data_IF_820275592435
#
_entry.id   IF_820275592435
#
_cell.length_a   1.000
_cell.length_b   1.000
_cell.length_c   1.000
_cell.angle_alpha   90.00
_cell.angle_beta   90.00
_cell.angle_gamma   90.00
#
_symmetry.space_group_name_H-M   'P 1'
#
loop_
_entity.id
_entity.type
_entity.pdbx_description
1 polymer ?
#
# COMPACT_ATOMS: atom_id res chain seq x y z
N UNK A 1 -37.30 18.90 -60.21
CA UNK A 1 -37.00 19.33 -58.74
C UNK A 1 -37.00 18.45 -57.93
N UNK A 2 -36.01 17.92 -57.32
CA UNK A 2 -35.45 16.76 -56.30
C UNK A 2 -34.44 16.30 -56.52
N UNK A 3 -33.06 17.33 -56.07
CA UNK A 3 -32.04 16.66 -55.63
C UNK A 3 -31.38 17.74 -54.92
N UNK A 4 -31.57 17.66 -53.36
CA UNK A 4 -30.60 17.96 -52.31
C UNK A 4 -30.86 17.44 -50.64
N UNK A 5 -30.35 16.54 -50.44
CA UNK A 5 -30.59 16.18 -49.22
C UNK A 5 -29.44 14.53 -49.02
N UNK A 6 -28.28 14.49 -49.35
CA UNK A 6 -27.50 13.58 -48.36
C UNK A 6 -26.10 13.88 -48.48
N UNK A 7 -25.65 14.96 -47.73
CA UNK A 7 -24.11 14.96 -47.47
C UNK A 7 -24.06 15.72 -46.10
N UNK A 8 -24.45 15.37 -45.18
CA UNK A 8 -24.45 15.59 -43.75
C UNK A 8 -24.33 15.13 -43.21
N UNK A 9 -23.88 13.48 -42.72
CA UNK A 9 -24.20 12.77 -41.69
C UNK A 9 -22.32 12.00 -41.55
N UNK A 10 -22.02 11.70 -42.67
CA UNK A 10 -20.44 11.62 -42.57
C UNK A 10 -19.18 12.02 -41.80
N UNK A 11 -19.48 13.36 -41.83
CA UNK A 11 -18.56 14.36 -40.86
C UNK A 11 -18.40 14.44 -39.46
N UNK A 12 -19.73 13.92 -39.17
CA UNK A 12 -19.60 14.09 -37.51
C UNK A 12 -19.07 12.96 -37.07
N UNK A 13 -18.87 11.52 -37.44
CA UNK A 13 -18.43 10.20 -36.88
C UNK A 13 -17.11 9.89 -36.73
N UNK A 14 -16.11 11.03 -38.20
CA UNK A 14 -14.60 10.62 -38.21
C UNK A 14 -14.17 11.62 -36.74
N UNK A 15 -14.87 12.72 -36.60
CA UNK A 15 -14.21 13.92 -35.36
C UNK A 15 -14.37 13.07 -33.78
N UNK A 16 -14.82 11.77 -33.80
CA UNK A 16 -15.19 11.99 -32.48
C UNK A 16 -14.49 10.15 -32.44
N UNK A 17 -13.86 9.65 -33.10
CA UNK A 17 -12.69 8.51 -33.25
C UNK A 17 -11.49 9.38 -32.95
N UNK A 18 -11.30 10.38 -33.84
CA UNK A 18 -10.24 11.02 -33.60
C UNK A 18 -9.45 11.14 -32.01
N UNK A 19 -10.44 11.74 -31.67
CA UNK A 19 -10.72 12.44 -29.93
C UNK A 19 -10.31 11.46 -29.16
N UNK A 20 -11.40 10.22 -29.15
CA UNK A 20 -10.75 8.85 -28.34
C UNK A 20 -9.58 8.37 -28.47
N UNK A 21 -9.50 8.12 -29.32
CA UNK A 21 -7.74 7.75 -29.69
C UNK A 21 -6.95 8.52 -29.23
N UNK A 22 -6.78 9.68 -29.52
CA UNK A 22 -5.84 10.31 -28.84
C UNK A 22 -5.54 10.63 -27.00
N UNK A 23 -6.87 10.23 -26.82
CA UNK A 23 -6.77 10.39 -25.18
C UNK A 23 -6.25 8.92 -24.75
N UNK A 24 -6.71 8.38 -25.30
CA UNK A 24 -5.93 6.48 -25.10
C UNK A 24 -4.58 6.65 -25.24
N UNK A 25 -4.22 7.14 -26.55
CA UNK A 25 -2.84 7.27 -26.66
C UNK A 25 -1.62 8.06 -25.85
N UNK A 26 -2.82 9.14 -25.19
CA UNK A 26 -1.75 10.03 -24.28
C UNK A 26 -1.83 9.48 -22.58
N UNK A 27 -2.93 9.02 -22.38
CA UNK A 27 -2.75 8.22 -21.50
C UNK A 27 -1.83 6.69 -20.89
N UNK A 28 -1.70 5.88 -22.32
CA UNK A 28 -0.61 5.03 -22.24
C UNK A 28 0.79 5.56 -22.41
N UNK A 29 1.01 6.72 -22.96
CA UNK A 29 2.42 7.47 -23.20
C UNK A 29 2.57 7.70 -21.62
N UNK A 30 1.41 8.19 -20.67
CA UNK A 30 2.03 8.97 -19.36
C UNK A 30 2.25 7.81 -18.82
N UNK A 31 1.32 6.87 -18.76
CA UNK A 31 1.36 5.63 -17.80
C UNK A 31 2.99 4.85 -18.35
N UNK A 32 3.15 4.58 -19.36
CA UNK A 32 4.63 4.30 -19.97
C UNK A 32 6.00 5.04 -19.56
N UNK A 33 5.64 6.24 -19.51
CA UNK A 33 6.88 7.54 -18.79
C UNK A 33 6.39 7.37 -17.41
N UNK A 34 5.68 7.39 -16.33
CA UNK A 34 5.45 7.18 -14.81
C UNK A 34 6.40 5.73 -14.72
N UNK A 35 6.04 4.68 -15.36
CA UNK A 35 6.76 3.04 -15.03
C UNK A 35 7.94 3.66 -15.19
N UNK A 36 8.43 4.49 -16.45
CA UNK A 36 10.06 3.99 -16.86
C UNK A 36 10.99 5.17 -15.48
N UNK A 37 9.94 6.12 -15.12
CA UNK A 37 10.63 7.00 -13.85
C UNK A 37 10.93 6.45 -12.71
N UNK A 38 9.81 5.82 -12.23
CA UNK A 38 9.55 4.68 -11.34
C UNK A 38 10.75 3.72 -11.28
N UNK A 39 11.19 3.21 -12.43
CA UNK A 39 12.11 1.91 -12.54
C UNK A 39 13.65 2.82 -12.60
N UNK A 40 13.28 3.81 -12.86
CA UNK A 40 14.97 5.13 -12.86
C UNK A 40 15.68 5.29 -11.40
N UNK A 41 14.23 5.53 -10.95
CA UNK A 41 14.57 6.13 -9.24
C UNK A 41 14.48 4.85 -8.39
N UNK A 42 14.18 3.75 -8.45
CA UNK A 42 14.30 2.94 -7.72
C UNK A 42 15.58 1.97 -7.85
N UNK A 43 16.42 2.20 -9.19
CA UNK A 43 17.43 1.56 -9.33
C UNK A 43 18.82 3.15 -9.02
N UNK A 44 18.65 4.34 -8.74
CA UNK A 44 19.19 5.35 -8.06
C UNK A 44 19.40 4.46 -6.78
N UNK A 45 18.10 4.51 -6.17
CA UNK A 45 18.19 4.42 -4.97
C UNK A 45 18.57 3.24 -4.24
N UNK A 46 18.56 1.92 -5.48
CA UNK A 46 19.03 1.25 -4.95
C UNK A 46 20.79 1.03 -4.84
N UNK A 47 21.25 1.66 -5.60
CA UNK A 47 22.79 1.94 -5.43
C UNK A 47 23.26 3.04 -4.02
N UNK A 48 22.03 3.95 -3.88
CA UNK A 48 22.37 4.84 -2.53
C UNK A 48 22.36 4.29 -1.51
N UNK A 49 21.07 3.02 -1.55
CA UNK A 49 21.09 2.25 -0.18
C UNK A 49 21.84 1.22 -0.08
N UNK A 50 22.17 0.90 -1.02
CA UNK A 50 23.17 -0.12 -1.13
C UNK A 50 23.83 -1.05 0.41
N UNK A 51 24.46 0.27 1.01
CA UNK A 51 25.03 0.02 2.39
C UNK A 51 23.81 -0.53 3.22
N UNK A 52 23.00 -0.13 3.25
CA UNK A 52 21.76 -0.46 4.31
C UNK A 52 21.02 -1.89 4.47
N UNK A 53 21.05 -2.18 3.23
CA UNK A 53 20.62 -3.43 2.17
C UNK A 53 21.22 -4.90 3.23
N UNK A 54 20.10 -5.83 3.46
CA UNK A 54 20.75 -7.22 4.22
C UNK A 54 21.24 -7.98 2.88
N UNK A 55 22.19 -8.62 3.36
CA UNK A 55 22.09 -9.57 2.63
C UNK A 55 21.48 -10.64 2.09
N UNK A 56 20.88 -10.48 0.51
CA UNK A 56 20.23 -11.35 0.31
C UNK A 56 18.73 -10.63 0.14
N UNK A 57 18.84 -9.28 0.07
CA UNK A 57 17.80 -8.30 -0.02
C UNK A 57 18.28 -7.11 -1.07
N UNK A 58 17.18 -6.80 -1.77
CA UNK A 58 17.37 -5.70 -2.77
C UNK A 58 16.68 -4.63 -2.50
N UNK A 59 16.55 -3.48 -2.57
CA UNK A 59 15.14 -2.70 -2.17
C UNK A 59 14.19 -2.66 -3.53
N UNK A 60 12.78 -2.77 -2.75
CA UNK A 60 11.89 -2.96 -3.43
C UNK A 60 11.09 -1.20 -3.36
N UNK A 61 11.38 -0.75 -2.14
CA UNK A 61 10.73 1.07 -1.97
C UNK A 61 11.53 1.68 -1.28
N UNK A 62 11.97 2.97 -1.39
CA UNK A 62 12.46 3.76 -0.05
C UNK A 62 11.60 5.24 0.15
N UNK A 63 11.56 5.33 1.47
CA UNK A 63 10.73 6.78 1.41
C UNK A 63 11.49 7.23 2.90
N UNK A 64 11.24 8.49 2.61
CA UNK A 64 11.85 9.73 2.92
C UNK A 64 11.00 10.83 4.03
N UNK A 65 11.38 10.74 5.36
CA UNK A 65 10.39 11.57 5.79
C UNK A 65 10.82 11.85 7.73
N UNK A 66 10.79 13.00 8.46
CA UNK A 66 11.05 12.99 10.04
C UNK A 66 10.12 12.04 10.67
N UNK A 67 10.65 11.30 11.15
CA UNK A 67 10.31 10.41 12.23
C UNK A 67 9.95 10.87 13.74
N UNK A 68 11.80 11.46 14.04
CA UNK A 68 12.19 11.82 15.42
C UNK A 68 11.66 13.11 15.95
N UNK A 69 11.15 13.93 15.08
CA UNK A 69 10.97 15.83 14.99
C UNK A 69 12.51 16.56 14.98
N UNK A 70 13.10 15.87 14.62
CA UNK A 70 14.75 16.55 14.44
C UNK A 70 14.99 17.67 13.15
N UNK A 71 13.70 17.77 12.09
CA UNK A 71 14.20 18.36 10.93
C UNK A 71 14.79 17.72 9.82
N UNK A 72 15.47 16.85 9.95
CA UNK A 72 16.17 15.98 9.00
C UNK A 72 15.05 14.55 7.96
N UNK A 73 15.25 14.30 7.32
CA UNK A 73 14.65 12.88 6.44
C UNK A 73 15.45 11.83 6.97
N UNK A 74 14.74 11.21 7.97
CA UNK A 74 14.71 9.76 8.14
C UNK A 74 14.34 8.82 6.78
N UNK A 75 14.84 7.36 7.26
CA UNK A 75 14.75 6.82 6.04
C UNK A 75 13.79 5.07 6.30
N UNK A 76 12.44 5.38 5.70
CA UNK A 76 11.89 3.68 5.80
C UNK A 76 12.41 3.06 4.52
N UNK A 77 12.71 1.69 4.64
CA UNK A 77 13.22 0.71 3.13
C UNK A 77 12.56 -0.40 3.05
N UNK A 78 11.35 -0.56 2.05
CA UNK A 78 10.65 -1.95 2.07
C UNK A 78 11.67 -2.39 1.08
N UNK A 79 12.03 -3.95 1.85
CA UNK A 79 12.97 -4.81 1.53
C UNK A 79 12.32 -6.08 0.56
N UNK A 80 13.04 -6.46 -0.62
CA UNK A 80 12.76 -7.95 -1.26
C UNK A 80 13.75 -8.87 -1.14
N UNK A 81 13.31 -10.26 -0.58
CA UNK A 81 14.23 -11.50 -0.67
C UNK A 81 14.54 -11.72 -2.26
N UNK A 82 15.78 -12.12 -2.24
CA UNK A 82 16.19 -13.02 -3.25
C UNK A 82 16.35 -14.40 -3.79
N UNK A 83 15.74 -15.17 -2.77
CA UNK A 83 15.61 -16.58 -2.58
C UNK A 83 15.52 -17.31 -4.14
N UNK A 84 16.46 -18.08 -4.72
CA UNK A 84 15.73 -18.53 -6.01
C UNK A 84 14.76 -19.54 -5.42
N UNK A 85 14.37 -19.92 -4.17
CA UNK A 85 13.48 -21.45 -4.05
C UNK A 85 12.27 -20.52 -3.84
N UNK A 86 12.04 -19.17 -3.52
CA UNK A 86 10.61 -18.66 -3.58
C UNK A 86 9.97 -18.40 -4.92
N UNK A 87 10.69 -19.13 -6.14
CA UNK A 87 9.99 -18.63 -7.37
C UNK A 87 9.46 -19.80 -7.64
N UNK A 88 7.99 -19.43 -8.18
CA UNK A 88 6.72 -20.68 -8.10
C UNK A 88 6.34 -21.10 -9.76
N UNK A 89 5.97 -21.77 -10.08
CA UNK A 89 5.26 -21.48 -11.41
C UNK A 89 3.72 -21.88 -10.87
N UNK A 90 2.61 -20.91 -11.51
CA UNK A 90 1.49 -20.24 -11.72
C UNK A 90 0.97 -20.85 -12.89
N UNK A 91 -0.21 -21.30 -12.97
CA UNK A 91 -0.86 -22.15 -13.84
C UNK A 91 -1.34 -21.16 -14.87
N UNK A 92 -2.04 -19.57 -14.74
CA UNK A 92 -2.20 -18.74 -15.39
C UNK A 92 -0.92 -17.23 -15.31
N UNK A 93 -0.54 -17.40 -14.69
CA UNK A 93 0.34 -16.43 -14.61
C UNK A 93 2.35 -16.78 -14.85
N UNK A 94 2.40 -18.14 -14.93
CA UNK A 94 3.80 -18.31 -15.36
C UNK A 94 4.80 -18.18 -13.79
N UNK A 95 5.74 -18.15 -14.61
CA UNK A 95 6.78 -17.59 -12.82
C UNK A 95 6.60 -16.30 -12.29
N UNK A 96 5.95 -16.87 -10.88
CA UNK A 96 6.14 -15.88 -9.62
C UNK A 96 7.11 -16.26 -9.14
N UNK A 97 7.33 -14.56 -8.43
CA UNK A 97 8.79 -14.07 -7.30
C UNK A 97 7.49 -13.98 -5.97
N UNK A 98 7.96 -15.17 -5.28
CA UNK A 98 6.80 -15.14 -3.57
C UNK A 98 8.27 -15.08 -3.10
N UNK A 99 9.12 -14.19 -3.05
CA UNK A 99 10.18 -13.44 -1.94
C UNK A 99 9.07 -12.63 -0.82
N UNK A 100 9.31 -12.82 0.25
CA UNK A 100 8.69 -12.06 0.96
C UNK A 100 9.01 -10.89 1.31
N UNK A 101 8.72 -9.70 1.39
CA UNK A 101 9.18 -8.11 1.84
C UNK A 101 9.16 -8.15 3.06
N UNK A 102 10.50 -6.56 3.72
CA UNK A 102 10.90 -6.79 4.97
C UNK A 102 10.71 -5.05 4.97
N UNK A 103 10.90 -4.35 6.27
CA UNK A 103 11.20 -3.78 6.44
C UNK A 103 12.29 -3.08 7.82
N UNK A 104 13.34 -1.64 7.26
CA UNK A 104 14.13 -1.32 7.60
C UNK A 104 13.59 0.16 8.05
N UNK A 105 13.70 0.66 8.91
CA UNK A 105 13.80 1.92 9.90
C UNK A 105 15.10 2.69 10.15
N UNK A 106 15.55 3.87 9.72
CA UNK A 106 16.94 4.43 10.16
C UNK A 106 16.41 5.83 10.12
N UNK A 107 17.54 5.84 11.50
CA UNK A 107 16.93 7.73 11.98
C UNK A 107 18.53 8.84 10.84
N UNK A 108 18.34 9.38 10.78
CA UNK A 108 19.29 10.28 10.24
C UNK A 108 19.98 11.02 11.08
N UNK A 109 21.50 10.64 11.85
CA UNK A 109 22.52 11.03 12.78
C UNK A 109 23.55 12.28 12.22
N UNK A 110 23.12 13.30 11.61
CA UNK A 110 24.10 13.79 10.80
C UNK A 110 24.18 13.81 9.51
N UNK A 111 23.79 12.98 8.80
CA UNK A 111 23.94 12.77 7.94
C UNK A 111 24.07 11.17 7.56
N UNK A 112 24.51 10.74 8.09
CA UNK A 112 24.63 9.04 8.64
C UNK A 112 23.42 8.81 9.05
N UNK A 113 22.99 7.40 8.54
CA UNK A 113 21.84 6.95 8.79
C UNK A 113 22.38 5.82 9.74
N UNK A 114 21.55 5.27 11.21
CA UNK A 114 21.49 4.37 11.89
C UNK A 114 20.42 3.36 11.86
N UNK A 115 20.70 2.26 11.62
CA UNK A 115 19.16 1.44 11.74
C UNK A 115 18.69 1.10 12.82
N UNK A 116 17.52 1.46 13.30
CA UNK A 116 16.89 1.52 14.29
C UNK A 116 15.80 -0.10 14.37
N UNK A 117 15.09 -0.59 13.64
CA UNK A 117 14.20 -1.42 13.28
C UNK A 117 15.21 -2.72 11.70
N UNK A 118 15.20 -3.53 12.14
CA UNK A 118 15.09 -4.59 10.86
C UNK A 118 13.81 -5.28 11.34
N UNK A 119 13.64 -5.54 10.39
CA UNK A 119 11.73 -6.69 10.37
C UNK A 119 11.93 -7.40 8.84
N UNK A 120 12.61 -8.17 8.59
CA UNK A 120 12.52 -8.96 7.12
C UNK A 120 11.51 -9.88 6.50
N UNK A 121 10.30 -9.97 7.64
CA UNK A 121 9.58 -11.40 7.70
C UNK A 121 7.74 -10.44 7.86
N UNK A 122 8.07 -9.39 7.55
CA UNK A 122 6.36 -7.91 8.09
C UNK A 122 5.39 -8.22 6.83
N UNK A 123 6.31 -8.10 5.60
CA UNK A 123 5.18 -8.58 4.84
C UNK A 123 5.10 -9.74 3.95
N UNK A 124 3.78 -10.37 3.37
CA UNK A 124 3.60 -10.78 1.98
C UNK A 124 4.78 -10.66 0.77
N UNK A 125 4.83 -11.68 -0.21
CA UNK A 125 5.17 -11.02 -1.51
C UNK A 125 4.29 -10.27 -2.26
N UNK A 126 4.49 -9.53 -3.07
CA UNK A 126 3.73 -8.55 -4.45
C UNK A 126 2.74 -9.64 -5.22
N UNK A 127 3.26 -11.10 -5.27
CA UNK A 127 2.13 -11.95 -5.78
C UNK A 127 1.79 -13.05 -5.10
N UNK A 128 1.46 -12.57 -3.93
CA UNK A 128 1.14 -13.25 -2.83
C UNK A 128 -0.83 -13.99 -3.65
N UNK A 129 -1.81 -14.96 -3.34
CA UNK A 129 -2.62 -14.82 -3.86
C UNK A 129 -3.70 -13.88 -2.59
N UNK A 130 -4.10 -12.33 -3.10
CA UNK A 130 -5.01 -11.75 -1.63
C UNK A 130 -5.93 -11.61 -2.49
N UNK A 131 -7.06 -12.45 -2.65
CA UNK A 131 -8.25 -12.51 -3.07
C UNK A 131 -8.22 -12.97 -4.79
N UNK A 132 -9.43 -12.70 -5.20
CA UNK A 132 -10.28 -13.43 -5.83
C UNK A 132 -8.96 -12.76 -7.74
N UNK A 133 -8.62 -11.69 -7.49
CA UNK A 133 -8.22 -11.14 -8.39
C UNK A 133 -6.55 -10.48 -8.69
N UNK A 134 -6.44 -9.83 -7.38
CA UNK A 134 -5.10 -9.31 -7.15
C UNK A 134 -4.53 -8.84 -5.98
N UNK A 135 -2.94 -9.34 -6.21
CA UNK A 135 -2.36 -9.19 -4.80
C UNK A 135 -2.69 -8.00 -4.05
N UNK A 136 -2.63 -8.15 -3.04
CA UNK A 136 -2.89 -6.88 -1.92
C UNK A 136 -2.00 -5.81 -1.96
N UNK A 137 -2.25 -4.55 -1.94
CA UNK A 137 -1.51 -3.52 -2.84
C UNK A 137 -0.81 -3.04 -1.10
N UNK A 138 0.19 -3.25 -0.84
CA UNK A 138 1.10 -2.69 -0.01
C UNK A 138 1.84 -0.90 0.06
N UNK A 139 1.10 0.09 0.54
CA UNK A 139 1.56 1.38 0.84
C UNK A 139 2.52 1.92 1.87
N UNK A 140 3.30 2.64 2.15
CA UNK A 140 3.89 3.01 3.46
C UNK A 140 4.59 4.22 2.86
N UNK A 141 4.10 4.78 3.94
CA UNK A 141 4.52 6.92 4.26
C UNK A 141 4.89 7.04 5.28
N UNK A 142 5.28 8.19 5.80
CA UNK A 142 6.04 8.94 6.54
C UNK A 142 5.17 10.26 6.83
N UNK A 143 4.09 10.49 7.35
CA UNK A 143 3.28 11.56 7.63
C UNK A 143 3.36 12.14 8.59
N UNK A 144 3.68 13.34 9.14
CA UNK A 144 3.45 13.95 10.16
C UNK A 144 4.15 13.59 11.89
N UNK A 145 5.12 12.82 11.50
CA UNK A 145 5.92 12.08 12.54
C UNK A 145 5.60 10.89 12.38
N UNK A 146 4.98 9.88 11.81
CA UNK A 146 4.51 8.81 12.13
C UNK A 146 4.84 8.21 10.49
N UNK A 147 4.96 6.74 10.98
CA UNK A 147 5.02 5.46 10.01
C UNK A 147 3.31 4.92 9.47
N UNK A 148 2.64 5.22 8.54
CA UNK A 148 1.94 4.61 8.45
C UNK A 148 1.99 3.25 7.14
N UNK A 149 1.52 1.73 7.64
CA UNK A 149 1.24 1.05 6.95
C UNK A 149 0.21 0.56 6.41
N UNK A 150 -0.46 0.58 4.87
CA UNK A 150 -1.40 0.77 4.63
C UNK A 150 -1.51 -1.12 3.66
N UNK A 151 -2.39 -1.74 3.45
CA UNK A 151 -2.98 -3.00 2.62
C UNK A 151 -4.25 -2.86 2.11
N UNK A 152 -4.02 -2.38 0.55
CA UNK A 152 -5.08 -2.94 -0.21
C UNK A 152 -5.66 -4.07 -0.56
N UNK A 153 -6.80 -4.80 0.12
CA UNK A 153 -7.26 -5.91 -0.56
C UNK A 153 -8.35 -5.79 -1.59
N UNK A 154 -8.49 -4.74 -2.78
CA UNK A 154 -9.14 -4.35 -3.43
C UNK A 154 -10.73 -4.55 -3.25
N UNK A 155 -11.76 -5.33 -3.14
CA UNK A 155 -13.37 -5.58 -3.52
C UNK A 155 -13.75 -6.55 -1.80
N UNK A 156 -12.22 -6.49 -1.25
CA UNK A 156 -12.27 -7.28 0.10
C UNK A 156 -12.04 -5.86 1.42
N UNK A 157 -12.01 -4.51 0.86
CA UNK A 157 -11.26 -3.88 2.00
C UNK A 157 -10.20 -3.49 1.98
N UNK A 158 -9.52 -3.29 3.04
CA UNK A 158 -8.01 -2.61 3.47
C UNK A 158 -7.88 -2.58 5.15
N UNK A 159 -7.25 -2.37 5.19
CA UNK A 159 -6.13 -2.44 6.88
C UNK A 159 -5.29 -0.88 6.72
N UNK A 160 -4.91 -0.57 7.90
CA UNK A 160 -4.01 0.11 7.77
C UNK A 160 -3.30 0.69 9.79
N UNK A 161 -2.61 0.58 9.74
CA UNK A 161 -1.81 0.49 11.00
C UNK A 161 -0.87 1.88 10.72
N UNK A 162 -1.15 2.71 12.29
CA UNK A 162 -0.20 3.62 12.17
C UNK A 162 1.18 3.82 13.76
N UNK A 163 2.03 4.12 13.20
CA UNK A 163 3.46 3.84 13.89
C UNK A 163 3.89 4.99 14.71
N UNK A 164 4.39 4.81 15.79
CA UNK A 164 5.00 6.40 15.82
C UNK A 164 6.69 6.04 16.72
N UNK A 165 7.69 6.99 16.71
CA UNK A 165 8.86 6.47 17.06
C UNK A 165 9.04 6.88 19.18
N UNK A 166 9.34 5.40 19.59
CA UNK A 166 9.36 5.09 20.91
C UNK A 166 10.33 4.05 21.39
N UNK A 167 11.37 4.15 22.07
CA UNK A 167 12.26 3.90 22.47
C UNK A 167 13.27 3.30 21.69
N UNK A 168 13.98 4.03 20.38
CA UNK A 168 14.44 3.24 19.46
C UNK A 168 13.74 2.04 18.80
N UNK A 169 12.29 2.17 18.60
CA UNK A 169 11.72 1.32 17.75
C UNK A 169 10.36 1.82 17.48
N UNK A 170 9.61 1.61 16.65
CA UNK A 170 7.95 1.87 16.01
C UNK A 170 7.27 0.90 16.57
N UNK A 171 6.64 2.21 17.94
CA UNK A 171 5.21 1.39 18.31
C UNK A 171 4.51 1.66 17.77
N UNK A 172 3.18 0.50 18.00
CA UNK A 172 1.85 0.82 17.00
C UNK A 172 0.94 1.54 18.06
N UNK A 173 0.09 2.48 17.61
CA UNK A 173 -0.77 3.51 18.23
C UNK A 173 -2.09 3.87 17.53
N UNK A 174 -2.23 2.85 16.35
CA UNK A 174 -3.44 2.98 15.73
C UNK A 174 -3.79 2.03 14.94
N UNK A 175 -4.94 1.52 14.63
CA UNK A 175 -5.32 0.54 13.61
C UNK A 175 -6.79 0.93 13.35
N UNK A 176 -7.05 1.13 11.85
CA UNK A 176 -7.90 0.99 10.82
C UNK A 176 -8.15 -0.16 10.15
N UNK A 177 -9.37 -0.18 9.93
CA UNK A 177 -9.84 -1.68 8.74
C UNK A 177 -11.08 -1.19 8.54
N UNK A 178 -11.53 -1.71 7.02
CA UNK A 178 -12.91 -1.91 6.40
C UNK A 178 -12.39 -3.14 5.79
N UNK A 179 -13.91 -3.99 5.94
CA UNK A 179 -14.18 -5.66 5.83
C UNK A 179 -15.47 -4.73 4.42
N UNK A 180 -15.00 -5.15 3.31
CA UNK A 180 -15.96 -4.85 1.81
C UNK A 180 -16.40 -5.99 1.15
N UNK A 181 -17.46 -5.84 0.66
CA UNK A 181 -18.25 -6.95 -0.66
C UNK A 181 -18.54 -6.20 -1.82
N UNK A 182 -17.35 -6.36 -2.65
CA UNK A 182 -17.15 -5.18 -3.57
C UNK A 182 -17.56 -3.97 -3.20
N UNK A 183 -18.12 -2.96 -3.85
CA UNK A 183 -19.02 -1.83 -3.06
C UNK A 183 -19.17 -1.81 -2.33
N UNK A 184 -19.77 -2.24 -1.50
CA UNK A 184 -20.39 -2.71 -0.25
C UNK A 184 -19.50 -2.54 0.69
N UNK A 185 -19.50 -1.55 1.94
CA UNK A 185 -18.72 -1.36 3.13
C UNK A 185 -20.07 -2.08 3.71
N UNK A 186 -19.33 -3.22 4.55
CA UNK A 186 -20.19 -4.33 5.60
C UNK A 186 -19.80 -3.69 6.79
N UNK A 187 -18.33 -3.30 7.26
CA UNK A 187 -18.08 -2.98 8.79
C UNK A 187 -16.69 -2.29 8.71
N UNK A 188 -16.61 -1.20 9.59
CA UNK A 188 -15.11 -0.78 10.10
C UNK A 188 -15.01 -1.13 11.25
N UNK A 189 -13.13 -0.85 11.52
CA UNK A 189 -12.99 -0.57 12.86
C UNK A 189 -12.05 -0.25 12.99
N UNK A 190 -11.89 1.00 13.81
CA UNK A 190 -10.97 1.71 14.16
C UNK A 190 -10.25 1.91 15.96
N UNK A 191 -8.96 1.75 15.83
CA UNK A 191 -8.49 1.20 17.44
C UNK A 191 -7.51 2.55 17.87
N UNK A 192 -7.59 3.24 18.88
CA UNK A 192 -6.79 4.08 19.35
C UNK A 192 -5.62 3.33 20.41
N UNK A 193 -4.76 2.36 19.97
CA UNK A 193 -4.15 1.25 21.29
C UNK A 193 -3.07 2.49 22.71
N UNK A 194 -3.34 4.15 22.38
CA UNK A 194 -2.86 4.70 23.54
C UNK A 194 -3.71 5.16 24.58
N UNK A 195 -5.12 4.61 23.87
CA UNK A 195 -6.09 5.15 24.57
C UNK A 195 -7.17 4.30 25.04
N UNK A 196 -6.57 3.28 24.31
CA UNK A 196 -7.75 2.04 23.96
C UNK A 196 -8.91 1.76 23.83
N UNK A 197 -9.44 2.87 23.11
CA UNK A 197 -10.69 3.23 22.72
C UNK A 197 -10.74 2.75 21.24
N UNK A 198 -12.07 1.70 21.18
CA UNK A 198 -11.45 1.17 20.02
C UNK A 198 -13.51 1.57 19.58
N UNK A 199 -13.96 1.56 18.45
CA UNK A 199 -14.45 1.82 17.21
C UNK A 199 -15.17 0.90 16.61
N UNK A 200 -16.41 0.47 16.59
CA UNK A 200 -16.71 -0.52 15.52
C UNK A 200 -17.98 -0.03 14.89
N UNK A 201 -18.12 0.13 13.44
CA UNK A 201 -19.44 0.55 12.57
C UNK A 201 -19.73 -0.45 11.69
N UNK A 202 -21.30 -1.10 12.24
CA UNK A 202 -21.24 -2.14 11.37
C UNK A 202 -22.97 -1.36 10.43
N UNK A 203 -22.46 -1.75 8.94
CA UNK A 203 -23.72 -1.12 7.85
C UNK A 203 -24.91 -1.91 7.98
N UNK A 204 -25.42 -0.96 8.38
CA UNK A 204 -27.23 -1.51 8.51
C UNK A 204 -28.21 -1.83 7.59
N UNK A 205 -27.94 -1.48 6.36
CA UNK A 205 -27.94 -1.34 4.76
C UNK A 205 -27.96 -2.83 4.28
N UNK A 206 -28.87 -3.10 3.49
CA UNK A 206 -28.86 -4.13 2.56
C UNK A 206 -27.80 -4.24 1.50
N UNK A 207 -27.03 -5.13 0.54
CA UNK A 207 -26.09 -5.29 -0.37
C UNK A 207 -27.06 -4.17 -1.46
N UNK A 208 -26.28 -2.93 -1.75
CA UNK A 208 -27.00 -2.62 -2.84
C UNK A 208 -27.60 -1.22 -2.43
N UNK A 209 -27.85 -0.88 -1.42
CA UNK A 209 -28.11 0.41 -1.72
C UNK A 209 -27.01 1.24 -1.52
N UNK A 210 -27.25 2.44 -1.88
CA UNK A 210 -26.05 3.62 -2.29
C UNK A 210 -25.32 4.01 -1.13
N UNK A 211 -25.77 4.61 -0.14
CA UNK A 211 -25.33 5.34 0.81
C UNK A 211 -25.46 4.27 2.28
N UNK A 212 -24.20 4.17 2.71
CA UNK A 212 -23.76 3.33 3.96
C UNK A 212 -24.25 4.04 5.01
N UNK A 213 -25.08 3.40 5.82
CA UNK A 213 -25.74 3.81 7.49
C UNK A 213 -25.41 3.11 8.42
N UNK A 214 -24.16 3.35 8.79
CA UNK A 214 -23.34 2.55 10.14
C UNK A 214 -24.43 3.10 11.16
N UNK A 215 -24.13 1.97 12.12
CA UNK A 215 -24.48 1.57 13.61
C UNK A 215 -22.88 1.60 14.54
N UNK A 216 -22.78 2.54 14.96
CA UNK A 216 -21.39 2.43 15.78
C UNK A 216 -22.04 2.26 17.12
N UNK A 217 -20.40 1.10 17.83
CA UNK A 217 -20.48 0.68 18.79
C UNK A 217 -19.17 0.87 19.54
N UNK A 218 -18.66 1.62 20.61
CA UNK A 218 -17.60 1.99 21.21
C UNK A 218 -17.40 1.21 22.41
N UNK A 219 -16.03 0.25 22.53
CA UNK A 219 -15.92 -0.06 23.03
C UNK A 219 -14.11 0.11 24.05
N UNK A 220 -13.81 -0.20 25.09
CA UNK A 220 -12.67 -0.87 25.34
C UNK A 220 -11.51 -1.64 25.01
N UNK A 221 -10.42 -1.45 24.96
CA UNK A 221 -9.14 -2.94 24.23
C UNK A 221 -8.15 -2.35 25.29
N UNK A 222 -7.22 -3.66 25.36
CA UNK A 222 -5.94 -3.27 26.15
C UNK A 222 -5.14 -4.37 25.66
N UNK A 223 -4.49 -3.87 24.95
CA UNK A 223 -3.13 -4.46 24.20
C UNK A 223 -1.57 -4.20 24.87
N UNK A 224 -0.72 -4.76 25.21
CA UNK A 224 0.45 -4.57 25.19
C UNK A 224 1.18 -3.91 24.48
N UNK A 225 1.87 -3.02 24.50
CA UNK A 225 2.83 -2.16 23.68
C UNK A 225 3.30 -3.08 22.78
N UNK A 226 2.82 -2.90 21.24
CA UNK A 226 3.50 -3.96 20.13
C UNK A 226 4.38 -2.77 19.36
N UNK A 227 5.36 -3.08 18.89
CA UNK A 227 6.70 -2.53 18.31
C UNK A 227 6.80 -3.38 17.34
N UNK A 228 7.14 -2.61 15.93
CA UNK A 228 7.45 -3.13 14.34
C UNK A 228 8.75 -4.16 14.24
N UNK A 229 9.65 -4.21 15.49
CA UNK A 229 10.00 -4.79 14.96
C UNK A 229 10.28 -6.30 15.85
N UNK A 230 8.55 -6.83 16.46
CA UNK A 230 8.41 -7.92 16.93
C UNK A 230 7.32 -7.99 16.55
N UNK A 231 6.66 -7.50 15.27
CA UNK A 231 5.79 -8.39 14.03
C UNK A 231 6.25 -9.20 13.67
N UNK A 232 5.89 -10.38 13.66
CA UNK A 232 5.86 -11.06 12.61
C UNK A 232 5.32 -11.72 11.07
N UNK A 233 4.04 -11.07 11.33
CA UNK A 233 3.68 -11.17 9.78
C UNK A 233 2.43 -10.23 9.94
N UNK A 234 2.28 -9.12 9.18
CA UNK A 234 0.96 -8.41 9.71
C UNK A 234 0.09 -9.17 9.22
N UNK A 235 -0.16 -10.51 8.20
CA UNK A 235 -1.42 -10.71 7.54
C UNK A 235 -2.03 -11.49 9.05
N UNK A 236 -0.88 -11.99 10.25
CA UNK A 236 -1.24 -12.79 11.25
C UNK A 236 -1.33 -11.38 12.82
N UNK A 237 -1.69 -10.65 12.13
CA UNK A 237 -1.88 -9.40 13.31
C UNK A 237 -3.11 -9.39 13.78
N UNK A 238 -3.53 -10.00 14.41
CA UNK A 238 -4.58 -9.78 14.80
C UNK A 238 -5.37 -8.42 15.91
N UNK A 239 -6.16 -7.74 15.95
CA UNK A 239 -6.34 -6.69 16.27
C UNK A 239 -8.16 -6.70 16.68
N UNK A 240 -8.54 -8.15 17.30
CA UNK A 240 -9.74 -8.26 17.56
C UNK A 240 -9.84 -8.08 19.27
#
# INVERSE_FOLDING_TARGET
MKIMRKITISILLAATCFTVQAVFAQASSENIATQSFEEIKLKKDNIKYKAYLPKNYVLFEAIEGDLNKDGKQDLVLIVKGTDAKQWVEHEYQGKLDRNRRGILVLLNENGAYKKIVQNLSAFSSENEEGGVYFPPELSVEINKNKLFIHYGHGRYGWWSYSFRLENNDMRLIGYENSSNYGPYVSSETSINLLTGKKLYRKNMNEVGDEDPRFKETWSKVNFAPIYLSKIKDFDELMME
#
